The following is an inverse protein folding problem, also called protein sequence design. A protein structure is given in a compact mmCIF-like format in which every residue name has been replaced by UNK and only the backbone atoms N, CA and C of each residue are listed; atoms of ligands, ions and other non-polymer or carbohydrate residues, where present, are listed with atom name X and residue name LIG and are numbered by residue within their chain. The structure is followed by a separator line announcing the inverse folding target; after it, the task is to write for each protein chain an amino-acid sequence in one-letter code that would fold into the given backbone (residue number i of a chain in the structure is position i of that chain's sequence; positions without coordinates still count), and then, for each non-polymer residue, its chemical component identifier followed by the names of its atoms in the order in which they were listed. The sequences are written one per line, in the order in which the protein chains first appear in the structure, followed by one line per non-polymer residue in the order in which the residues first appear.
data_IF_281583111820
#
_entry.id   IF_281583111820
#
_cell.length_a   1.000
_cell.length_b   1.000
_cell.length_c   1.000
_cell.angle_alpha   90.00
_cell.angle_beta   90.00
_cell.angle_gamma   90.00
#
_symmetry.space_group_name_H-M   'P 1'
#
loop_
_entity.id
_entity.type
_entity.pdbx_description
1 polymer ?
#
# COMPACT_ATOMS: atom_id res chain seq x y z
N UNK A 1 -9.32 17.09 -34.42
CA UNK A 1 -10.20 16.53 -32.64
C UNK A 1 -10.38 14.89 -32.34
N UNK A 2 -9.28 14.39 -31.72
CA UNK A 2 -9.86 13.51 -30.63
C UNK A 2 -9.36 13.66 -29.34
N UNK A 3 -10.33 14.00 -28.64
CA UNK A 3 -10.79 14.15 -27.10
C UNK A 3 -11.37 13.06 -27.12
N UNK A 4 -10.45 11.76 -26.80
CA UNK A 4 -11.30 10.55 -26.53
C UNK A 4 -11.81 10.81 -25.09
N UNK A 5 -12.97 10.41 -24.87
CA UNK A 5 -13.43 10.90 -23.44
C UNK A 5 -12.49 10.03 -22.38
N UNK A 6 -12.03 10.74 -21.37
CA UNK A 6 -11.65 10.17 -20.50
C UNK A 6 -11.66 8.63 -19.90
N UNK A 7 -11.24 7.75 -19.63
CA UNK A 7 -11.74 6.53 -19.44
C UNK A 7 -11.52 6.75 -17.70
N UNK A 8 -13.22 6.17 -17.53
CA UNK A 8 -13.24 6.68 -16.15
C UNK A 8 -12.20 5.82 -15.28
N UNK A 9 -11.36 6.98 -14.45
CA UNK A 9 -9.96 6.34 -13.64
C UNK A 9 -10.93 5.27 -12.48
N UNK A 10 -10.71 4.53 -12.06
CA UNK A 10 -11.46 3.63 -10.78
C UNK A 10 -9.76 3.65 -10.55
N UNK A 11 -9.63 4.46 -8.77
CA UNK A 11 -8.77 4.52 -8.43
C UNK A 11 -8.74 3.93 -7.01
N UNK A 12 -7.43 3.44 -6.71
CA UNK A 12 -7.42 2.83 -5.02
C UNK A 12 -6.35 2.97 -4.52
N UNK A 13 -6.29 3.60 -3.12
CA UNK A 13 -4.99 4.36 -2.31
C UNK A 13 -4.54 2.66 -1.33
N UNK A 14 -2.75 2.47 -1.58
CA UNK A 14 -2.66 1.43 -0.97
C UNK A 14 -1.31 1.94 -0.17
N UNK A 15 -0.81 1.31 1.13
CA UNK A 15 0.10 1.42 1.69
C UNK A 15 1.11 0.59 1.23
N UNK A 16 2.21 0.83 0.77
CA UNK A 16 3.35 -0.28 -0.09
C UNK A 16 4.59 0.12 0.80
N UNK A 17 5.18 -1.50 0.89
CA UNK A 17 6.76 -1.15 1.35
C UNK A 17 7.13 -2.32 0.49
N UNK A 18 8.59 -1.83 -0.02
CA UNK A 18 9.05 -2.98 -1.46
C UNK A 18 10.49 -2.78 -0.55
N UNK A 19 11.18 -4.48 -0.82
CA UNK A 19 12.79 -4.42 -0.17
C UNK A 19 12.84 -5.77 -0.72
N UNK A 20 14.35 -6.33 -0.89
CA UNK A 20 15.10 -7.51 -1.32
C UNK A 20 14.25 -8.13 -0.70
N UNK A 21 13.97 -8.94 0.61
CA UNK A 21 13.46 -10.02 1.13
C UNK A 21 11.93 -9.58 2.12
N UNK A 22 11.11 -10.86 1.52
CA UNK A 22 9.63 -11.26 2.12
C UNK A 22 9.55 -10.98 3.71
N UNK A 23 10.74 -11.50 4.64
CA UNK A 23 11.18 -11.71 5.85
C UNK A 23 11.14 -10.24 6.40
N UNK A 24 12.15 -9.36 5.72
CA UNK A 24 12.30 -7.80 5.90
C UNK A 24 10.53 -7.03 5.37
N UNK A 25 10.09 -7.15 4.53
CA UNK A 25 8.71 -6.49 4.35
C UNK A 25 7.87 -6.60 5.20
N UNK A 26 7.71 -7.99 5.65
CA UNK A 26 6.89 -8.23 7.10
C UNK A 26 7.03 -7.63 8.13
N UNK A 27 8.33 -7.19 8.61
CA UNK A 27 8.71 -6.99 9.78
C UNK A 27 8.71 -5.29 9.84
N UNK A 28 9.08 -4.85 8.63
CA UNK A 28 9.17 -3.54 8.92
C UNK A 28 7.59 -2.81 8.35
N UNK A 29 6.95 -3.59 7.61
CA UNK A 29 5.63 -3.32 7.39
C UNK A 29 4.42 -3.00 8.59
N UNK A 30 4.49 -4.47 9.33
CA UNK A 30 3.89 -4.50 10.53
C UNK A 30 4.39 -3.28 11.82
N UNK A 31 5.47 -3.28 11.84
CA UNK A 31 6.03 -2.20 12.70
C UNK A 31 4.95 -0.86 12.14
N UNK A 32 5.25 -0.57 10.62
CA UNK A 32 5.34 0.70 10.29
C UNK A 32 3.63 1.02 10.31
N UNK A 33 2.74 -0.19 9.83
CA UNK A 33 1.62 0.00 10.05
C UNK A 33 1.00 -0.17 11.71
N UNK A 34 1.30 -0.82 12.47
CA UNK A 34 0.99 -0.91 13.61
C UNK A 34 1.50 0.92 14.62
N UNK A 35 2.40 1.38 14.16
CA UNK A 35 2.33 2.81 14.21
C UNK A 35 1.39 4.27 13.70
N UNK A 36 0.84 3.46 12.49
CA UNK A 36 0.06 4.48 11.28
C UNK A 36 -1.24 4.24 12.14
N UNK A 37 -1.63 3.03 12.77
CA UNK A 37 -3.37 2.99 12.72
C UNK A 37 -3.07 3.28 14.30
N UNK A 38 -2.53 3.04 15.20
CA UNK A 38 -2.61 3.72 16.53
C UNK A 38 -2.71 5.27 16.31
N UNK A 39 -1.97 6.01 15.37
CA UNK A 39 -2.03 7.51 15.47
C UNK A 39 -3.86 7.83 14.21
N UNK A 40 -3.67 7.20 13.32
CA UNK A 40 -4.97 7.23 13.00
C UNK A 40 -6.36 7.43 13.36
N UNK A 41 -6.34 6.25 14.76
CA UNK A 41 -7.63 5.58 15.17
C UNK A 41 -7.42 6.60 16.87
N UNK A 42 -6.48 7.33 16.70
CA UNK A 42 -6.09 8.00 18.43
C UNK A 42 -7.48 8.63 18.56
N UNK A 43 -8.38 9.63 17.78
CA UNK A 43 -9.13 10.33 18.12
C UNK A 43 -10.77 10.15 18.35
N UNK A 44 -10.43 8.68 17.53
CA UNK A 44 -12.15 7.80 17.12
C UNK A 44 -12.28 7.23 18.97
N UNK A 45 -10.77 6.29 19.02
CA UNK A 45 -10.50 5.51 20.36
C UNK A 45 -11.17 6.83 21.63
N UNK A 46 -10.29 8.13 21.32
CA UNK A 46 -11.00 9.43 22.75
C UNK A 46 -12.53 9.07 22.65
N UNK A 47 -12.99 9.53 21.72
CA UNK A 47 -14.30 9.27 21.57
C UNK A 47 -15.28 8.32 21.43
N UNK A 48 -14.58 6.96 21.93
CA UNK A 48 -15.57 5.75 22.04
C UNK A 48 -16.41 5.11 20.48
N UNK A 49 -15.33 5.55 18.96
CA UNK A 49 -16.23 4.95 18.21
C UNK A 49 -15.18 4.57 18.12
N UNK A 50 -15.52 2.96 17.10
CA UNK A 50 -14.80 1.98 16.14
C UNK A 50 -15.27 1.71 15.33
N UNK A 51 -14.78 2.18 13.76
CA UNK A 51 -14.90 1.72 12.98
C UNK A 51 -13.82 0.28 11.96
N UNK A 52 -15.30 -0.32 12.08
CA UNK A 52 -14.41 -1.61 11.14
C UNK A 52 -14.45 -1.77 10.04
N UNK A 53 -14.20 -0.81 9.17
CA UNK A 53 -13.55 -0.23 7.89
C UNK A 53 -12.12 -0.19 7.82
N UNK A 54 -11.47 0.02 8.92
CA UNK A 54 -10.14 0.10 9.22
C UNK A 54 -9.39 -1.29 9.94
N UNK A 55 -8.38 -1.90 9.28
CA UNK A 55 -8.00 -3.52 9.21
C UNK A 55 -7.30 -2.73 10.67
N UNK A 56 -7.11 -3.52 11.92
CA UNK A 56 -6.61 -3.03 13.31
C UNK A 56 -5.13 -3.77 12.79
N UNK A 57 -5.21 -5.32 12.00
CA UNK A 57 -3.79 -5.79 12.10
C UNK A 57 -2.57 -5.98 11.27
N UNK A 58 -1.68 -6.23 10.33
CA UNK A 58 -1.11 -5.99 9.13
C UNK A 58 -1.75 -7.13 8.61
N UNK A 59 -2.34 -8.11 9.21
CA UNK A 59 -2.59 -9.12 8.35
C UNK A 59 -4.21 -9.62 8.10
N UNK A 60 -4.87 -8.49 8.63
CA UNK A 60 -6.15 -8.01 8.08
C UNK A 60 -5.89 -7.01 7.22
N UNK A 61 -5.08 -6.45 7.03
CA UNK A 61 -4.87 -5.43 6.26
C UNK A 61 -4.32 -5.78 4.93
N UNK A 62 -3.46 -7.10 4.84
CA UNK A 62 -3.04 -7.68 3.53
C UNK A 62 -4.14 -8.13 3.13
N UNK A 63 -5.11 -9.05 3.99
CA UNK A 63 -6.20 -9.94 3.55
C UNK A 63 -7.29 -8.72 2.71
N UNK A 64 -7.62 -7.67 3.33
CA UNK A 64 -8.35 -6.72 2.72
C UNK A 64 -7.63 -6.04 2.01
N UNK A 65 -6.11 -6.14 1.08
CA UNK A 65 -5.83 -5.41 0.00
C UNK A 65 -5.33 -4.00 0.39
N UNK A 66 -5.31 -3.74 1.74
CA UNK A 66 -5.26 -1.85 1.89
C UNK A 66 -3.67 -2.26 2.12
N UNK A 67 -2.77 -2.79 2.21
CA UNK A 67 -1.06 -2.80 2.14
C UNK A 67 -1.04 -4.12 1.09
N UNK A 68 0.21 -3.23 0.47
CA UNK A 68 1.00 -4.76 -0.04
C UNK A 68 2.33 -4.48 0.34
N UNK A 69 3.30 -5.75 0.94
CA UNK A 69 4.58 -5.20 1.54
C UNK A 69 5.18 -6.40 0.86
N UNK A 70 6.52 -6.78 0.16
CA UNK A 70 7.41 -7.62 -0.58
C UNK A 70 7.79 -7.32 -1.24
N UNK A 71 8.84 -8.35 -1.90
CA UNK A 71 9.45 -8.35 -2.84
C UNK A 71 8.80 -7.37 -4.51
N UNK A 72 9.68 -6.97 -4.71
CA UNK A 72 9.49 -6.47 -6.18
C UNK A 72 8.72 -7.31 -6.90
N UNK A 73 9.16 -8.53 -6.99
CA UNK A 73 7.99 -9.96 -7.69
C UNK A 73 6.80 -9.87 -7.09
N UNK A 74 6.64 -9.78 -5.63
CA UNK A 74 5.74 -10.03 -5.24
C UNK A 74 4.63 -8.96 -5.27
N UNK A 75 5.22 -7.99 -4.86
CA UNK A 75 4.71 -6.29 -5.08
C UNK A 75 3.78 -6.45 -6.50
N UNK A 76 4.48 -6.56 -7.40
CA UNK A 76 4.38 -6.52 -9.01
C UNK A 76 2.94 -7.54 -8.84
N UNK A 77 3.36 -8.88 -8.60
CA UNK A 77 1.78 -10.06 -8.83
C UNK A 77 0.98 -9.18 -8.03
N UNK A 78 0.62 -8.71 -7.33
CA UNK A 78 -0.26 -8.20 -6.09
C UNK A 78 -1.03 -7.09 -6.71
N UNK A 79 -0.39 -6.57 -7.25
CA UNK A 79 -1.09 -5.01 -8.06
C UNK A 79 -1.49 -5.54 -9.42
N UNK A 80 -0.83 -6.39 -9.88
CA UNK A 80 -1.33 -7.15 -11.10
C UNK A 80 -2.91 -7.87 -10.51
N UNK A 81 -2.72 -8.82 -9.73
CA UNK A 81 -3.70 -9.40 -9.34
C UNK A 81 -5.01 -8.30 -8.98
N UNK A 82 -4.86 -7.62 -8.00
CA UNK A 82 -5.76 -6.31 -8.13
C UNK A 82 -6.59 -5.50 -9.18
N UNK A 83 -5.21 -5.77 -10.12
CA UNK A 83 -5.95 -4.61 -11.41
C UNK A 83 -6.70 -5.46 -11.88
N UNK A 84 -6.73 -7.01 -12.24
CA UNK A 84 -7.47 -7.67 -12.81
C UNK A 84 -8.86 -8.06 -12.44
N UNK A 85 -8.89 -8.05 -10.87
CA UNK A 85 -9.97 -8.53 -10.24
C UNK A 85 -10.83 -7.61 -9.84
N UNK A 86 -10.24 -5.83 -9.66
CA UNK A 86 -11.25 -5.04 -9.56
C UNK A 86 -11.02 -3.83 -10.66
N UNK A 87 -10.50 -4.14 -11.19
CA UNK A 87 -11.11 -3.35 -12.53
C UNK A 87 -9.59 -1.97 -12.59
N UNK A 88 -9.06 -2.19 -11.72
CA UNK A 88 -8.56 -1.00 -11.49
C UNK A 88 -7.35 -0.37 -12.84
N UNK A 89 -7.67 0.80 -12.99
CA UNK A 89 -6.77 1.61 -13.47
C UNK A 89 -5.69 2.81 -12.99
N UNK A 90 -5.81 3.33 -11.94
CA UNK A 90 -5.18 4.10 -10.94
C UNK A 90 -5.00 3.73 -9.53
N UNK A 91 -3.37 3.61 -9.61
CA UNK A 91 -3.27 3.33 -8.17
C UNK A 91 -1.97 4.77 -7.41
N UNK A 92 -2.48 4.80 -6.33
CA UNK A 92 -1.58 5.75 -5.15
C UNK A 92 -1.05 5.17 -4.16
N UNK A 93 0.31 4.79 -4.43
CA UNK A 93 0.89 4.25 -3.40
C UNK A 93 1.94 5.32 -2.33
N UNK A 94 1.23 5.06 -1.04
CA UNK A 94 1.74 5.55 0.23
C UNK A 94 3.05 4.45 0.71
N UNK A 95 3.83 5.52 0.58
CA UNK A 95 5.78 4.93 1.13
C UNK A 95 5.53 5.11 2.32
N UNK A 96 5.40 6.60 2.57
CA UNK A 96 5.49 7.25 4.33
C UNK A 96 4.24 6.89 5.01
N UNK A 97 4.50 5.98 5.75
CA UNK A 97 2.94 5.78 6.77
C UNK A 97 3.92 5.37 8.06
N UNK A 98 3.05 5.79 8.77
CA UNK A 98 3.31 5.32 10.52
C UNK A 98 4.89 5.81 10.66
N UNK A 99 5.94 4.95 11.34
CA UNK A 99 7.05 5.29 11.95
C UNK A 99 8.19 4.93 10.75
N UNK A 100 7.66 4.98 9.68
CA UNK A 100 8.73 4.76 8.66
C UNK A 100 10.43 6.07 8.95
N UNK A 101 11.34 6.10 8.60
CA UNK A 101 12.25 6.53 8.14
C UNK A 101 12.18 7.15 7.31
N UNK A 102 12.76 8.00 6.45
CA UNK A 102 12.88 8.96 5.30
C UNK A 102 13.76 7.77 4.26
N UNK A 103 14.71 7.37 4.90
CA UNK A 103 15.17 6.06 4.06
C UNK A 103 15.04 5.08 4.11
N UNK A 104 14.17 4.70 5.01
CA UNK A 104 13.51 3.14 4.65
C UNK A 104 12.21 3.55 3.58
N UNK A 105 11.77 4.97 3.36
CA UNK A 105 10.55 5.34 2.62
C UNK A 105 10.93 5.41 1.45
N UNK A 106 12.12 6.49 0.86
CA UNK A 106 12.83 6.36 -0.13
C UNK A 106 13.69 5.55 -0.46
N UNK A 107 14.10 4.19 0.15
CA UNK A 107 14.63 2.94 -1.00
C UNK A 107 13.59 2.09 -1.01
N UNK A 108 12.32 1.58 -0.38
CA UNK A 108 11.17 1.17 -0.89
C UNK A 108 10.77 1.72 -2.00
N UNK A 109 10.59 3.38 -2.01
CA UNK A 109 10.04 3.95 -3.36
C UNK A 109 11.16 3.39 -4.60
N UNK A 110 12.77 4.10 -4.68
CA UNK A 110 13.54 3.96 -5.75
C UNK A 110 13.53 2.59 -6.26
N UNK A 111 13.43 1.64 -5.06
CA UNK A 111 12.80 -0.31 -5.56
C UNK A 111 11.56 -0.42 -6.27
N UNK A 112 10.80 0.57 -5.73
CA UNK A 112 9.08 0.19 -6.70
C UNK A 112 9.35 0.94 -8.10
N UNK A 113 9.79 2.15 -8.09
CA UNK A 113 10.11 2.94 -9.36
C UNK A 113 10.84 2.37 -10.09
N UNK A 114 11.91 1.15 -9.79
CA UNK A 114 13.04 0.98 -10.76
C UNK A 114 12.55 -0.48 -10.81
N UNK A 115 12.30 -1.12 -10.10
CA UNK A 115 11.55 -2.78 -10.22
C UNK A 115 10.13 -3.20 -10.56
N UNK A 116 8.91 -2.07 -10.41
CA UNK A 116 7.86 -2.83 -10.04
C UNK A 116 6.91 -2.20 -11.02
N UNK A 117 7.07 -0.60 -11.45
CA UNK A 117 6.41 0.36 -12.42
C UNK A 117 6.74 0.26 -13.68
N UNK A 118 8.00 -0.61 -14.19
CA UNK A 118 8.28 -1.09 -15.63
C UNK A 118 7.71 -2.11 -15.63
N UNK A 119 6.89 -2.55 -14.84
CA UNK A 119 6.38 -4.09 -15.50
C UNK A 119 4.95 -3.97 -15.94
N UNK A 120 4.47 -2.57 -15.50
CA UNK A 120 2.97 -1.98 -15.64
C UNK A 120 3.27 -0.67 -17.13
N UNK A 121 3.86 -0.42 -17.96
CA UNK A 121 4.39 0.74 -18.64
C UNK A 121 4.15 0.09 -19.94
#
# INVERSE_FOLDING_TARGET
SHGGNPTTRIGVARHVYVTETQAEAERIAARGYAAWYENFIHLWRQHGVVDPAYPATLDAALAADAVIAGTPEHVAAEIARQVDVAGLNYFVCRFAYGDLSFEESSASLELFAGEVMPRFA
#
